data_IF_697808530246
#
_entry.id   IF_697808530246
#
_cell.length_a   1.000
_cell.length_b   1.000
_cell.length_c   1.000
_cell.angle_alpha   90.00
_cell.angle_beta   90.00
_cell.angle_gamma   90.00
#
_symmetry.space_group_name_H-M   'P 1'
#
loop_
_entity.id
_entity.type
_entity.pdbx_description
1 polymer ?
#
# COMPACT_ATOMS: atom_id res chain seq x y z
N UNK A 1 3.52 -8.35 -31.00
CA UNK A 1 3.20 -7.39 -31.39
C UNK A 1 3.65 -6.92 -32.98
N UNK A 2 2.67 -7.10 -34.07
CA UNK A 2 2.90 -6.57 -35.32
C UNK A 2 2.84 -5.15 -35.89
N UNK A 3 3.02 -4.50 -36.05
CA UNK A 3 3.04 -3.67 -36.84
C UNK A 3 3.61 -3.21 -38.72
N UNK A 4 2.79 -3.06 -39.73
CA UNK A 4 3.26 -2.70 -40.51
C UNK A 4 3.99 -1.51 -41.02
N UNK A 5 4.45 -1.44 -42.13
CA UNK A 5 4.82 0.26 -42.20
C UNK A 5 3.68 0.74 -42.70
N UNK A 6 3.62 2.52 -41.69
CA UNK A 6 2.67 3.21 -42.14
C UNK A 6 1.37 2.68 -41.19
N UNK A 7 1.44 1.34 -40.44
CA UNK A 7 0.71 1.41 -39.54
C UNK A 7 0.13 2.42 -38.44
N UNK A 8 -0.92 3.36 -38.45
CA UNK A 8 -0.92 4.10 -36.71
C UNK A 8 -2.08 3.32 -36.52
N UNK A 9 -2.44 2.10 -36.05
CA UNK A 9 -3.64 1.80 -35.63
C UNK A 9 -3.00 1.11 -34.01
N UNK A 10 -3.93 1.56 -33.28
CA UNK A 10 -3.65 0.88 -31.97
C UNK A 10 -3.55 -0.43 -31.43
N UNK A 11 -2.01 -0.90 -30.91
CA UNK A 11 -2.58 -2.50 -30.65
C UNK A 11 -2.70 -2.87 -29.46
N UNK A 12 -4.26 -3.18 -28.86
CA UNK A 12 -4.22 -3.10 -27.11
C UNK A 12 -3.51 -4.40 -26.71
N UNK A 13 -2.22 -4.02 -25.73
CA UNK A 13 -2.18 -5.07 -24.71
C UNK A 13 -3.59 -5.57 -23.71
N UNK A 14 -3.85 -6.64 -22.84
CA UNK A 14 -4.56 -6.51 -21.72
C UNK A 14 -4.02 -7.70 -20.77
N UNK A 15 -4.21 -6.22 -19.69
CA UNK A 15 -3.49 -6.77 -18.49
C UNK A 15 -4.80 -7.32 -16.88
N UNK A 16 -4.97 -8.41 -16.91
CA UNK A 16 -6.31 -8.59 -15.75
C UNK A 16 -5.22 -8.37 -14.28
N UNK A 17 -6.55 -7.41 -14.00
CA UNK A 17 -6.03 -7.03 -11.45
C UNK A 17 -6.45 -8.24 -11.43
N UNK A 18 -6.36 -8.66 -10.81
CA UNK A 18 -6.72 -9.15 -9.71
C UNK A 18 -7.03 -8.71 -8.28
N UNK A 19 -8.42 -7.97 -7.96
CA UNK A 19 -9.11 -7.59 -7.11
C UNK A 19 -9.69 -8.30 -6.29
N UNK A 20 -9.43 -8.15 -4.84
CA UNK A 20 -9.63 -8.74 -3.55
C UNK A 20 -10.61 -7.68 -2.68
N UNK A 21 -10.32 -8.29 -0.61
CA UNK A 21 -10.97 -7.05 -0.27
C UNK A 21 -10.35 -7.05 0.78
N UNK A 22 -8.76 -7.05 0.78
CA UNK A 22 -7.85 -6.23 1.70
C UNK A 22 -7.29 -5.31 0.86
N UNK A 23 -7.45 -4.11 1.96
CA UNK A 23 -6.20 -3.21 1.63
C UNK A 23 -4.66 -3.50 1.58
N UNK A 24 -4.65 -2.75 0.60
CA UNK A 24 -3.16 -2.74 0.33
C UNK A 24 -2.98 -1.67 -0.37
N UNK A 25 -1.40 -2.18 -0.86
CA UNK A 25 -0.70 -0.41 -1.16
C UNK A 25 -0.64 -0.73 -2.60
N UNK A 26 -0.74 0.68 -3.16
CA UNK A 26 -1.05 0.58 -4.68
C UNK A 26 0.81 0.30 -5.16
N UNK A 27 0.73 -0.52 -6.57
CA UNK A 27 1.18 -1.30 -7.36
C UNK A 27 1.89 -0.95 -8.39
N UNK A 28 2.95 -1.05 -8.89
CA UNK A 28 3.35 -0.13 -9.86
C UNK A 28 3.71 -1.08 -11.32
N UNK A 29 3.29 -0.99 -12.16
CA UNK A 29 3.10 -1.77 -13.73
C UNK A 29 4.19 -0.86 -14.38
N UNK A 30 5.62 -1.59 -14.72
CA UNK A 30 6.55 -1.10 -15.44
C UNK A 30 5.94 -1.61 -16.98
N UNK A 31 5.74 -0.92 -18.02
CA UNK A 31 5.17 -1.22 -19.79
C UNK A 31 6.52 -0.62 -19.94
N UNK A 32 7.44 -1.73 -20.80
CA UNK A 32 8.47 -0.96 -21.84
C UNK A 32 8.03 -1.34 -23.42
N UNK A 33 8.33 -0.74 -23.94
CA UNK A 33 8.68 -1.16 -25.33
C UNK A 33 10.33 -1.14 -25.69
N UNK A 34 10.62 -2.55 -26.71
CA UNK A 34 12.00 -3.24 -26.85
C UNK A 34 12.18 -3.81 -28.04
N UNK A 35 13.71 -3.71 -28.09
CA UNK A 35 13.91 -4.81 -29.44
C UNK A 35 13.34 -4.57 -31.36
N UNK A 36 12.85 -3.50 -30.97
CA UNK A 36 12.39 -3.50 -32.77
C UNK A 36 13.46 -3.79 -33.54
N UNK A 37 12.32 -4.55 -34.51
CA UNK A 37 13.01 -5.18 -35.51
C UNK A 37 13.41 -4.84 -37.07
N UNK A 38 14.15 -5.29 -38.05
CA UNK A 38 14.42 -4.40 -39.08
C UNK A 38 14.73 -2.75 -39.01
N UNK A 39 14.57 -2.26 -39.82
CA UNK A 39 14.24 -0.68 -39.53
C UNK A 39 14.02 0.39 -38.79
N UNK A 40 13.03 -0.44 -37.87
CA UNK A 40 12.19 0.51 -37.18
C UNK A 40 12.95 1.09 -36.48
N UNK A 41 12.59 2.03 -35.88
CA UNK A 41 13.24 3.05 -34.22
C UNK A 41 11.97 2.69 -33.07
N UNK A 42 12.05 3.06 -32.18
CA UNK A 42 10.81 3.57 -30.76
C UNK A 42 11.05 5.03 -30.70
N UNK A 43 10.00 5.52 -30.70
CA UNK A 43 9.71 7.02 -30.37
C UNK A 43 9.69 7.10 -28.98
N UNK A 44 9.62 8.47 -28.30
CA UNK A 44 9.15 8.67 -27.16
C UNK A 44 7.95 8.79 -26.32
N UNK A 45 7.48 8.64 -25.46
CA UNK A 45 7.62 7.75 -24.31
C UNK A 45 7.55 6.11 -25.49
N UNK A 46 9.04 5.30 -24.60
CA UNK A 46 9.06 3.77 -24.87
C UNK A 46 8.46 3.04 -23.80
N UNK A 47 8.12 3.66 -22.34
CA UNK A 47 8.04 3.20 -21.24
C UNK A 47 7.06 4.18 -20.70
N UNK A 48 6.15 3.20 -19.66
CA UNK A 48 5.26 3.82 -19.05
C UNK A 48 4.88 3.28 -17.78
N UNK A 49 4.89 4.43 -16.75
CA UNK A 49 4.58 3.84 -15.41
C UNK A 49 2.98 3.65 -15.44
N UNK A 50 2.03 2.19 -14.95
CA UNK A 50 1.04 2.71 -14.67
C UNK A 50 0.97 2.32 -13.23
N UNK A 51 0.24 2.80 -12.49
CA UNK A 51 -0.31 2.52 -10.91
C UNK A 51 -1.73 1.66 -10.73
N UNK A 52 -1.55 0.56 -10.36
CA UNK A 52 -2.45 0.19 -9.82
C UNK A 52 -3.23 0.61 -8.69
N UNK A 53 -3.99 1.00 -8.01
CA UNK A 53 -4.59 1.34 -6.96
C UNK A 53 -5.28 0.67 -6.08
N UNK A 54 -5.34 0.38 -4.98
CA UNK A 54 -6.16 -0.64 -4.36
C UNK A 54 -7.70 0.00 -4.04
N UNK A 55 -8.66 -0.69 -4.55
CA UNK A 55 -10.16 0.58 -3.83
C UNK A 55 -10.68 0.09 -2.78
N UNK A 56 -9.64 -0.59 -1.51
CA UNK A 56 -10.68 -1.18 -0.50
C UNK A 56 -10.59 -0.14 0.53
N UNK A 57 -11.18 0.43 1.68
CA UNK A 57 -10.77 1.10 2.47
C UNK A 57 -9.91 0.41 3.99
N UNK A 58 -9.48 0.98 4.33
CA UNK A 58 -8.71 0.61 5.70
C UNK A 58 -10.17 0.27 6.96
N UNK A 59 -9.72 -1.14 7.24
CA UNK A 59 -10.78 -1.49 8.63
C UNK A 59 -10.63 -2.53 9.56
N UNK A 60 -10.37 -2.09 10.67
CA UNK A 60 -10.38 -2.82 11.56
C UNK A 60 -10.98 -4.17 11.33
N UNK A 61 -12.39 -4.46 10.76
CA UNK A 61 -12.90 -5.46 10.74
C UNK A 61 -12.52 -6.09 9.78
N UNK A 62 -11.35 -6.22 9.25
CA UNK A 62 -10.61 -6.58 7.63
C UNK A 62 -9.73 -7.10 8.61
N UNK A 63 -9.06 -6.42 9.45
CA UNK A 63 -7.79 -6.79 9.75
C UNK A 63 -6.83 -8.23 9.77
N UNK A 64 -6.14 -8.76 9.56
CA UNK A 64 -5.73 -9.82 10.10
C UNK A 64 -4.34 -9.83 11.09
N UNK A 65 -3.81 -11.13 12.10
CA UNK A 65 -2.65 -11.27 12.31
C UNK A 65 -2.65 -10.59 14.10
N UNK A 66 -3.79 -9.94 13.97
CA UNK A 66 -4.32 -9.11 15.53
C UNK A 66 -5.70 -9.35 15.91
N UNK A 67 -6.12 -8.86 17.18
CA UNK A 67 -7.72 -8.83 17.34
C UNK A 67 -8.21 -7.40 16.96
N UNK A 68 -9.46 -7.08 16.70
CA UNK A 68 -10.12 -5.91 16.23
C UNK A 68 -10.12 -5.22 17.23
N UNK A 69 -9.98 -5.61 18.80
CA UNK A 69 -9.78 -4.35 19.68
C UNK A 69 -8.25 -3.91 19.59
N UNK A 70 -7.30 -4.65 19.30
CA UNK A 70 -6.40 -4.23 19.08
C UNK A 70 -5.93 -3.24 18.04
N UNK A 71 -6.71 -3.63 16.86
CA UNK A 71 -6.71 -2.51 15.75
C UNK A 71 -7.41 -1.51 16.39
N UNK A 72 -8.36 -1.64 17.27
CA UNK A 72 -8.66 0.05 17.49
C UNK A 72 -8.29 1.01 18.23
N UNK A 73 -7.61 -0.05 19.44
CA UNK A 73 -6.45 0.45 20.54
C UNK A 73 -5.05 1.50 19.55
N UNK A 74 -4.29 0.65 18.43
CA UNK A 74 -3.54 1.10 17.75
C UNK A 74 -3.84 2.23 16.78
N UNK A 75 -5.14 2.28 16.07
CA UNK A 75 -5.79 3.33 15.23
C UNK A 75 -5.71 4.43 16.33
N UNK A 76 -6.91 4.56 17.29
CA UNK A 76 -6.95 5.25 18.59
C UNK A 76 -5.65 5.66 18.70
N UNK A 77 -4.33 5.20 19.26
CA UNK A 77 -3.02 6.25 19.53
C UNK A 77 -2.85 6.94 17.77
N UNK A 78 -2.71 6.37 17.42
CA UNK A 78 -2.27 6.71 15.53
C UNK A 78 -3.61 8.27 15.41
N UNK A 79 -5.03 8.12 15.70
CA UNK A 79 -5.63 9.62 15.29
C UNK A 79 -5.63 10.59 17.06
N UNK A 80 -4.96 10.14 17.90
CA UNK A 80 -5.00 11.30 18.90
C UNK A 80 -3.18 11.72 19.52
N UNK A 81 -2.34 10.76 18.40
CA UNK A 81 -0.86 11.58 18.21
C UNK A 81 -0.83 11.79 17.36
N UNK A 82 -1.33 12.40 16.23
CA UNK A 82 -1.46 12.97 14.93
C UNK A 82 -0.44 11.86 13.82
N UNK A 83 -0.52 10.89 13.92
CA UNK A 83 -0.05 9.69 13.37
C UNK A 83 -0.21 10.27 11.28
N UNK A 84 -0.97 11.25 10.87
CA UNK A 84 -0.26 11.65 9.38
C UNK A 84 0.48 12.68 9.47
N UNK A 85 1.27 13.07 10.76
CA UNK A 85 2.40 14.00 10.68
C UNK A 85 3.60 13.15 11.32
N UNK A 86 3.47 11.80 11.71
CA UNK A 86 5.02 10.93 12.08
C UNK A 86 6.16 11.12 11.52
N UNK A 87 6.90 11.12 11.74
CA UNK A 87 8.38 10.54 11.20
C UNK A 87 8.50 9.40 9.83
N UNK A 88 7.70 8.48 10.62
CA UNK A 88 7.53 7.29 9.86
C UNK A 88 5.91 6.29 10.12
N UNK A 89 4.75 6.43 9.45
CA UNK A 89 3.72 5.79 9.47
C UNK A 89 3.53 4.73 8.64
N UNK A 90 4.53 4.55 7.34
CA UNK A 90 4.40 3.24 6.99
C UNK A 90 3.87 2.34 7.72
N UNK A 91 2.71 1.69 6.47
CA UNK A 91 1.48 0.82 6.80
C UNK A 91 0.67 1.46 7.60
N UNK A 92 0.50 1.87 8.50
CA UNK A 92 -0.56 2.48 9.15
C UNK A 92 -1.81 3.26 8.69
N UNK A 93 -3.16 2.10 8.74
CA UNK A 93 -4.23 2.58 8.15
C UNK A 93 -4.32 2.35 6.62
N UNK A 94 -2.90 2.26 6.04
CA UNK A 94 -2.74 2.04 4.27
C UNK A 94 -2.68 0.29 3.95
N UNK A 95 -2.49 -0.29 5.31
CA UNK A 95 -2.28 -1.78 5.26
C UNK A 95 -3.75 -2.28 6.03
N UNK A 96 -4.40 -3.96 5.61
CA UNK A 96 -4.99 -4.36 6.82
C UNK A 96 -3.89 -5.44 7.65
N UNK A 97 -2.90 -5.34 7.69
CA UNK A 97 -2.06 -6.02 8.05
C UNK A 97 -1.23 -5.64 9.42
N UNK A 98 -1.76 -5.32 10.55
CA UNK A 98 -0.93 -4.20 11.52
C UNK A 98 0.40 -4.72 11.84
N UNK A 99 0.42 -5.82 11.67
CA UNK A 99 1.65 -6.67 12.53
C UNK A 99 3.24 -6.06 11.08
N UNK A 100 3.00 -5.59 10.30
CA UNK A 100 3.82 -5.10 9.63
C UNK A 100 3.88 -3.75 9.16
N UNK A 101 2.72 -3.02 10.43
CA UNK A 101 3.14 -1.33 10.32
C UNK A 101 4.27 -1.20 11.09
N UNK A 102 5.00 0.60 10.91
CA UNK A 102 6.37 0.99 11.23
C UNK A 102 5.98 0.44 13.07
N UNK A 103 6.95 -0.10 13.37
CA UNK A 103 7.00 0.35 14.97
C UNK A 103 6.11 -1.10 15.88
N UNK A 104 5.76 -1.79 14.58
CA UNK A 104 4.58 -2.93 15.59
C UNK A 104 4.96 -4.39 15.55
N UNK A 105 5.63 -4.93 16.17
CA UNK A 105 5.99 -6.15 16.36
C UNK A 105 4.66 -7.09 17.17
N UNK A 106 4.43 -7.94 16.24
CA UNK A 106 3.48 -8.80 17.06
C UNK A 106 3.94 -10.74 17.40
N UNK A 107 3.34 -10.90 18.70
CA UNK A 107 3.42 -11.93 19.08
C UNK A 107 2.40 -13.08 19.22
N UNK A 108 1.98 -13.95 19.03
CA UNK A 108 1.13 -15.04 18.70
C UNK A 108 0.02 -14.67 18.48
N UNK A 109 -0.02 -14.14 17.66
CA UNK A 109 -1.44 -13.20 16.90
C UNK A 109 -2.31 -11.82 17.60
N UNK A 110 -1.22 -11.59 18.23
CA UNK A 110 -1.22 -10.11 19.08
C UNK A 110 -0.29 -9.18 19.20
N UNK A 111 -0.46 -7.80 19.16
CA UNK A 111 0.79 -7.02 19.58
C UNK A 111 1.75 -7.08 20.79
N UNK A 112 2.71 -7.64 20.47
CA UNK A 112 3.69 -8.10 21.93
C UNK A 112 4.76 -7.08 21.93
N UNK A 113 4.98 -5.97 20.82
CA UNK A 113 5.79 -4.71 21.21
C UNK A 113 5.58 -3.56 20.73
N UNK A 114 5.68 -2.54 21.14
CA UNK A 114 5.26 -1.14 20.19
C UNK A 114 6.21 -0.36 20.51
N UNK A 115 7.42 0.22 19.42
CA UNK A 115 8.47 0.77 19.20
C UNK A 115 8.62 1.99 18.62
N UNK A 116 7.91 3.02 18.87
CA UNK A 116 7.43 4.56 17.85
C UNK A 116 8.68 5.79 18.67
N UNK A 117 9.81 5.48 19.40
CA UNK A 117 10.26 6.09 19.83
C UNK A 117 10.80 7.22 19.04
N UNK A 118 11.21 8.64 19.35
CA UNK A 118 11.46 9.27 18.10
C UNK A 118 10.77 9.47 16.88
N UNK A 119 9.62 9.36 16.72
CA UNK A 119 8.81 9.13 15.88
C UNK A 119 7.91 10.79 15.69
N UNK A 120 7.94 11.52 16.43
CA UNK A 120 7.55 12.95 16.34
C UNK A 120 6.00 12.20 16.88
N UNK A 121 5.57 11.78 17.80
CA UNK A 121 4.10 11.62 17.99
C UNK A 121 3.82 13.02 19.14
N UNK A 122 2.79 13.62 19.23
CA UNK A 122 2.30 14.68 19.45
C UNK A 122 0.60 14.75 19.76
N UNK A 123 0.37 14.73 20.93
CA UNK A 123 -0.71 15.00 21.78
C UNK A 123 -0.72 13.97 23.20
N UNK A 124 -1.49 13.31 23.42
CA UNK A 124 -1.91 12.60 24.47
C UNK A 124 -2.34 10.84 24.01
N UNK A 125 -1.67 9.87 24.74
CA UNK A 125 -2.23 8.31 24.32
C UNK A 125 -3.68 8.34 24.86
N UNK A 126 -4.62 8.36 24.14
CA UNK A 126 -5.94 7.88 24.44
C UNK A 126 -6.13 6.90 25.63
N UNK A 127 -6.95 7.28 26.49
CA UNK A 127 -7.01 5.92 27.20
C UNK A 127 -7.76 4.71 26.81
N UNK A 128 -8.66 5.09 25.17
CA UNK A 128 -8.65 3.75 24.78
C UNK A 128 -7.83 2.99 24.49
N UNK A 129 -6.61 2.86 24.26
CA UNK A 129 -5.26 2.24 23.52
C UNK A 129 -5.28 1.50 25.08
N UNK A 130 -5.13 1.09 26.24
CA UNK A 130 -5.71 0.84 27.62
C UNK A 130 -6.43 -0.05 27.75
N UNK A 131 -7.62 -0.12 27.17
CA UNK A 131 -8.93 -0.79 26.98
C UNK A 131 -9.16 -2.01 25.80
N UNK A 132 -8.49 -2.66 26.21
CA UNK A 132 -8.41 -4.30 25.36
C UNK A 132 -9.36 -5.11 25.51
#
# INVERSE_FOLDING_TARGET
MNWADGDDTDKPITVNIIDDSQQENDEKLIVALGNPTGSAQLGEPDTVVVTIRDNEAFSCNKVTGISKKECKALVALYDTTEGDNWQDNSGWKMTNTPCNWHGVTCKTGSVGELELSNNNLKGAISIKFFKL
#
